data_IF_081360052171
#
_entry.id   IF_081360052171
#
_cell.length_a   1.000
_cell.length_b   1.000
_cell.length_c   1.000
_cell.angle_alpha   90.00
_cell.angle_beta   90.00
_cell.angle_gamma   90.00
#
_symmetry.space_group_name_H-M   'P 1'
#
loop_
_entity.id
_entity.type
_entity.pdbx_description
1 polymer ?
#
# COMPACT_ATOMS: atom_id res chain seq x y z
N UNK A 1 1.94 -13.87 -6.49
CA UNK A 1 3.35 -15.04 -6.24
C UNK A 1 4.65 -13.97 -6.71
N UNK A 2 4.97 -13.93 -7.98
CA UNK A 2 6.03 -13.33 -8.86
C UNK A 2 6.76 -11.86 -8.26
N UNK A 3 5.86 -10.65 -8.23
CA UNK A 3 5.97 -9.27 -7.72
C UNK A 3 6.41 -9.88 -5.77
N UNK A 4 5.74 -10.72 -4.91
CA UNK A 4 6.38 -10.65 -3.94
C UNK A 4 7.64 -11.57 -3.93
N UNK A 5 7.97 -12.42 -4.67
CA UNK A 5 9.42 -12.93 -4.48
C UNK A 5 10.57 -12.04 -4.87
N UNK A 6 10.07 -11.00 -5.78
CA UNK A 6 10.81 -9.95 -6.57
C UNK A 6 11.06 -8.88 -5.45
N UNK A 7 9.86 -8.19 -4.76
CA UNK A 7 9.89 -7.46 -3.95
C UNK A 7 10.64 -8.12 -2.66
N UNK A 8 10.68 -9.28 -2.36
CA UNK A 8 11.37 -10.01 -0.90
C UNK A 8 13.19 -10.00 -1.61
N UNK A 9 13.36 -10.21 -2.70
CA UNK A 9 14.55 -10.49 -3.46
C UNK A 9 15.26 -9.09 -3.14
N UNK A 10 14.22 -7.95 -3.87
CA UNK A 10 15.14 -6.41 -3.60
C UNK A 10 15.66 -6.31 -2.46
N UNK A 11 14.66 -6.69 -1.07
CA UNK A 11 15.13 -6.14 0.44
C UNK A 11 15.89 -6.71 0.82
N UNK A 12 16.59 -8.29 0.67
CA UNK A 12 16.84 -9.26 1.24
C UNK A 12 18.66 -10.13 0.75
N UNK A 13 18.31 -9.36 -1.11
CA UNK A 13 19.02 -10.11 -1.66
C UNK A 13 18.98 -11.43 -2.47
N UNK A 14 19.62 -12.76 -2.41
CA UNK A 14 19.07 -14.01 -3.22
C UNK A 14 18.49 -14.90 -2.17
N UNK A 15 17.03 -15.40 -2.58
CA UNK A 15 16.69 -16.66 -1.87
C UNK A 15 16.85 -18.08 -1.92
N UNK A 16 16.72 -19.09 -0.71
CA UNK A 16 17.10 -19.90 -1.18
C UNK A 16 15.78 -20.48 -1.23
N UNK A 17 16.34 -21.67 -2.37
CA UNK A 17 14.83 -23.01 -2.91
C UNK A 17 13.77 -22.86 -1.45
N UNK A 18 14.19 -22.96 -0.68
CA UNK A 18 13.11 -23.53 0.34
C UNK A 18 12.63 -22.00 1.16
N UNK A 19 13.52 -20.86 1.35
CA UNK A 19 12.37 -19.87 1.54
C UNK A 19 11.55 -19.52 0.36
N UNK A 20 11.87 -19.30 -0.91
CA UNK A 20 11.13 -19.22 -2.15
C UNK A 20 9.44 -20.33 -2.12
N UNK A 21 10.10 -21.42 -1.55
CA UNK A 21 8.62 -22.45 -1.38
C UNK A 21 8.08 -21.99 -0.16
N UNK A 22 8.57 -21.26 0.84
CA UNK A 22 7.69 -21.02 1.73
C UNK A 22 6.56 -19.31 1.58
N UNK A 23 7.49 -18.55 0.89
CA UNK A 23 6.94 -17.72 0.83
C UNK A 23 6.04 -17.42 -0.23
N UNK A 24 5.86 -18.46 -1.21
CA UNK A 24 5.06 -18.99 -2.34
C UNK A 24 3.85 -19.76 -1.45
N UNK A 25 3.56 -20.65 -0.48
CA UNK A 25 2.79 -21.16 0.16
C UNK A 25 2.11 -20.28 1.03
N UNK A 26 3.03 -19.78 1.75
CA UNK A 26 1.77 -18.43 2.36
C UNK A 26 1.31 -17.26 1.18
N UNK A 27 1.64 -16.98 0.62
CA UNK A 27 1.29 -16.00 -0.55
C UNK A 27 -0.01 -16.70 -1.31
N UNK A 28 0.12 -17.86 -1.35
CA UNK A 28 -1.10 -18.71 -2.30
C UNK A 28 -2.26 -19.05 -0.54
N UNK A 29 -2.07 -19.06 0.38
CA UNK A 29 -2.98 -19.17 1.65
C UNK A 29 -3.78 -18.10 1.38
N UNK A 30 -3.54 -17.07 1.21
CA UNK A 30 -4.15 -15.26 0.88
C UNK A 30 -5.39 -15.41 0.63
N UNK A 31 -6.38 -14.73 1.08
CA UNK A 31 -7.71 -14.63 0.36
C UNK A 31 -7.91 -14.10 -0.37
N UNK A 32 -8.84 -14.56 -1.93
CA UNK A 32 -8.91 -13.77 -2.49
C UNK A 32 -9.92 -13.08 -2.52
N UNK A 33 -9.62 -11.25 -2.35
CA UNK A 33 -10.35 -9.91 -2.33
C UNK A 33 -9.97 -9.45 -3.59
N UNK A 34 -9.81 -9.76 -4.80
CA UNK A 34 -9.61 -9.15 -6.21
C UNK A 34 -11.00 -8.96 -6.62
N UNK A 35 -12.07 -9.47 -6.38
CA UNK A 35 -13.93 -8.93 -6.54
C UNK A 35 -14.40 -8.14 -5.90
N UNK A 36 -13.82 -8.24 -4.30
CA UNK A 36 -14.30 -6.98 -3.62
C UNK A 36 -13.58 -5.84 -3.90
N UNK A 37 -12.10 -5.85 -4.42
CA UNK A 37 -11.44 -4.45 -4.47
C UNK A 37 -12.18 -3.81 -5.71
N UNK A 38 -12.49 -4.96 -6.63
CA UNK A 38 -13.12 -4.42 -8.03
C UNK A 38 -14.14 -3.55 -7.37
N UNK A 39 -14.71 -4.34 -6.85
CA UNK A 39 -16.66 -3.84 -6.46
C UNK A 39 -16.01 -1.92 -5.97
N UNK A 40 -15.28 -2.45 -4.75
CA UNK A 40 -15.06 -1.04 -3.61
C UNK A 40 -14.32 0.00 -4.78
N UNK A 41 -13.68 0.12 -6.08
CA UNK A 41 -13.16 0.60 -6.84
C UNK A 41 -14.49 0.99 -7.80
N UNK A 42 -15.16 0.37 -8.54
CA UNK A 42 -16.32 0.61 -9.66
C UNK A 42 -16.80 1.88 -8.78
N UNK A 43 -17.30 1.37 -7.91
CA UNK A 43 -18.35 2.02 -6.14
C UNK A 43 -17.72 3.63 -6.31
N UNK A 44 -15.95 3.34 -5.70
CA UNK A 44 -15.28 4.77 -5.77
C UNK A 44 -15.61 5.96 -7.38
N UNK A 45 -15.22 4.75 -8.44
CA UNK A 45 -15.54 5.79 -9.43
C UNK A 45 -16.75 6.45 -9.85
N UNK A 46 -17.86 5.74 -9.53
CA UNK A 46 -19.25 6.25 -9.66
C UNK A 46 -19.67 7.41 -9.24
N UNK A 47 -18.82 7.39 -7.83
CA UNK A 47 -19.23 8.33 -6.83
C UNK A 47 -18.55 10.17 -7.20
N UNK A 48 -17.31 9.59 -7.61
CA UNK A 48 -16.18 10.38 -8.12
C UNK A 48 -16.92 11.21 -9.35
N UNK A 49 -17.53 10.67 -10.42
CA UNK A 49 -18.16 11.11 -11.24
C UNK A 49 -19.09 11.80 -11.18
N UNK A 50 -20.19 11.33 -9.96
CA UNK A 50 -21.22 12.17 -9.31
C UNK A 50 -20.73 13.45 -8.64
N UNK A 51 -19.88 13.23 -7.84
CA UNK A 51 -19.37 14.68 -7.51
C UNK A 51 -18.80 15.58 -8.57
N UNK A 52 -18.09 15.23 -9.24
CA UNK A 52 -17.61 15.61 -10.16
C UNK A 52 -18.50 16.52 -11.27
N UNK A 53 -19.78 15.85 -11.48
CA UNK A 53 -21.04 16.94 -12.14
C UNK A 53 -21.13 18.03 -11.27
N UNK A 54 -21.28 18.24 -10.07
CA UNK A 54 -21.53 19.26 -9.48
C UNK A 54 -20.13 20.31 -8.90
N UNK A 55 -19.49 19.86 -9.54
CA UNK A 55 -18.13 21.35 -9.88
C UNK A 55 -18.87 23.03 -9.96
N UNK A 56 -19.98 23.20 -10.65
CA UNK A 56 -20.26 23.95 -11.04
C UNK A 56 -21.06 24.77 -10.11
N UNK A 57 -21.90 24.21 -9.42
CA UNK A 57 -23.37 24.44 -8.36
C UNK A 57 -22.69 25.44 -7.50
N UNK A 58 -21.81 24.58 -6.57
CA UNK A 58 -21.59 25.35 -5.53
C UNK A 58 -19.70 25.27 -4.88
N UNK A 59 -19.09 26.36 -5.35
CA UNK A 59 -17.24 25.86 -5.50
C UNK A 59 -17.00 25.02 -4.50
N UNK A 60 -17.35 26.15 -3.28
CA UNK A 60 -16.86 25.82 -1.21
C UNK A 60 -17.71 24.27 -1.29
N UNK A 61 -18.87 24.38 -1.30
CA UNK A 61 -19.42 23.10 -1.33
C UNK A 61 -18.82 21.78 -1.93
N UNK A 62 -18.65 21.79 -2.94
CA UNK A 62 -17.81 21.09 -4.11
C UNK A 62 -16.55 20.63 -3.53
N UNK A 63 -15.74 22.14 -3.11
CA UNK A 63 -13.93 21.61 -2.77
C UNK A 63 -14.01 21.10 -1.01
N UNK A 64 -15.57 21.17 -0.26
CA UNK A 64 -15.48 20.21 0.66
C UNK A 64 -16.02 18.93 0.82
N UNK A 65 -16.86 18.60 -0.13
CA UNK A 65 -16.90 17.11 -0.48
C UNK A 65 -15.82 16.52 -1.42
N UNK A 66 -15.23 17.53 -2.36
CA UNK A 66 -14.55 16.73 -2.64
C UNK A 66 -13.12 16.09 -1.96
N UNK A 67 -12.50 17.15 -0.61
CA UNK A 67 -11.27 16.99 0.58
C UNK A 67 -12.58 15.78 1.27
N UNK A 68 -13.53 15.49 1.92
CA UNK A 68 -14.15 14.63 2.38
C UNK A 68 -13.63 13.12 1.72
N UNK A 69 -14.26 13.50 -0.04
CA UNK A 69 -14.01 11.81 -0.74
C UNK A 69 -12.54 11.75 -0.53
N UNK A 70 -11.98 12.47 -0.91
CA UNK A 70 -10.39 12.45 -0.54
C UNK A 70 -9.70 11.59 0.76
N UNK A 71 -10.61 11.87 1.93
CA UNK A 71 -9.75 12.23 3.30
C UNK A 71 -10.58 10.81 3.71
N UNK A 72 -11.81 10.28 3.45
CA UNK A 72 -12.52 9.38 3.97
C UNK A 72 -12.84 8.35 3.45
N UNK A 73 -11.51 8.06 2.45
CA UNK A 73 -11.04 6.64 1.74
C UNK A 73 -11.97 5.22 2.20
N UNK A 74 -12.13 5.41 2.84
CA UNK A 74 -12.68 3.92 3.61
C UNK A 74 -14.76 4.05 3.54
N UNK A 75 -14.55 5.36 3.54
CA UNK A 75 -15.94 5.84 3.67
C UNK A 75 -17.00 4.60 2.71
N UNK A 76 -18.34 4.04 3.28
CA UNK A 76 -18.85 3.59 1.98
C UNK A 76 -18.86 2.12 1.89
N UNK A 77 -17.64 1.54 2.35
CA UNK A 77 -17.56 -0.44 1.96
C UNK A 77 -18.55 -0.48 2.67
N UNK A 78 -18.78 -1.97 2.34
CA UNK A 78 -19.69 -3.01 3.13
C UNK A 78 -18.85 -3.63 4.52
N UNK A 79 -19.46 -3.82 5.82
CA UNK A 79 -18.84 -4.57 6.60
C UNK A 79 -18.05 -5.69 5.76
N UNK A 80 -18.86 -6.62 5.30
CA UNK A 80 -17.88 -7.60 4.98
C UNK A 80 -16.22 -7.39 3.92
N UNK A 81 -16.49 -6.29 3.27
CA UNK A 81 -15.60 -5.68 2.76
C UNK A 81 -14.38 -5.65 3.54
N UNK A 82 -14.64 -4.63 4.70
CA UNK A 82 -14.07 -4.43 5.59
C UNK A 82 -13.31 -5.37 6.48
N UNK A 83 -13.83 -6.40 6.91
CA UNK A 83 -13.31 -7.41 7.51
C UNK A 83 -12.79 -8.19 6.93
N UNK A 84 -13.14 -8.55 5.28
CA UNK A 84 -12.00 -9.36 4.54
C UNK A 84 -10.91 -8.53 4.15
N UNK A 85 -10.82 -7.41 3.98
CA UNK A 85 -9.57 -6.27 3.81
C UNK A 85 -8.71 -6.53 4.95
N UNK A 86 -9.27 -6.24 6.65
CA UNK A 86 -8.04 -6.20 7.84
C UNK A 86 -8.07 -8.01 8.19
N UNK A 87 -8.55 -8.78 7.51
CA UNK A 87 -8.16 -10.34 7.45
C UNK A 87 -6.93 -10.32 6.38
N UNK A 88 -7.01 -9.91 5.01
CA UNK A 88 -5.99 -9.98 4.70
C UNK A 88 -4.89 -8.68 4.85
N UNK A 89 -4.97 -7.85 5.46
CA UNK A 89 -3.95 -7.24 5.61
C UNK A 89 -3.43 -7.99 7.19
N UNK A 90 -4.11 -8.51 7.90
CA UNK A 90 -2.99 -9.23 8.85
C UNK A 90 -2.57 -10.07 8.13
N UNK A 91 -2.94 -11.11 7.59
CA UNK A 91 -2.12 -11.55 7.11
C UNK A 91 -0.80 -11.56 6.18
N UNK A 92 -0.59 -10.54 5.39
CA UNK A 92 0.22 -9.77 5.06
C UNK A 92 1.30 -9.23 5.75
N UNK A 93 0.79 -8.62 6.64
CA UNK A 93 1.63 -8.47 8.42
C UNK A 93 2.46 -9.68 8.89
N UNK A 94 1.60 -10.99 8.46
CA UNK A 94 2.03 -12.00 9.40
C UNK A 94 3.23 -12.88 8.11
N UNK A 95 2.63 -12.75 6.72
CA UNK A 95 4.22 -12.61 5.69
C UNK A 95 5.04 -12.27 6.09
N UNK A 96 5.34 -10.62 6.32
CA UNK A 96 6.33 -10.09 6.78
C UNK A 96 7.29 -10.38 7.79
N UNK A 97 6.61 -11.06 9.01
CA UNK A 97 7.14 -11.63 10.33
C UNK A 97 7.76 -12.70 9.60
N UNK A 98 7.07 -14.02 9.17
CA UNK A 98 7.65 -15.16 8.84
C UNK A 98 9.19 -14.95 7.82
N UNK A 99 9.24 -13.83 6.65
CA UNK A 99 9.94 -13.59 5.98
C UNK A 99 11.05 -13.24 7.05
N UNK A 100 11.26 -12.19 7.61
CA UNK A 100 12.17 -11.98 8.78
C UNK A 100 12.82 -12.83 9.50
N UNK A 101 11.75 -13.94 10.24
CA UNK A 101 12.49 -14.93 10.80
C UNK A 101 13.17 -15.88 10.54
N UNK A 102 12.97 -16.07 9.16
CA UNK A 102 13.51 -17.08 8.17
C UNK A 102 14.89 -16.38 7.17
N UNK A 103 15.20 -15.29 7.19
CA UNK A 103 16.74 -14.30 6.90
C UNK A 103 17.66 -14.57 7.78
N UNK A 104 18.78 -15.18 6.45
CA UNK A 104 20.18 -15.40 7.36
C UNK A 104 20.47 -14.33 7.96
N UNK A 105 21.93 -14.15 8.88
CA UNK A 105 22.28 -12.85 9.36
C UNK A 105 22.68 -11.68 8.30
N UNK A 106 23.61 -12.23 6.93
CA UNK A 106 23.43 -11.58 5.67
C UNK A 106 22.25 -10.70 4.94
N UNK A 107 21.56 -12.03 4.88
CA UNK A 107 20.13 -11.08 4.28
C UNK A 107 19.34 -10.06 5.30
N UNK A 108 19.94 -10.10 6.77
CA UNK A 108 19.44 -9.20 7.70
C UNK A 108 20.03 -8.16 7.69
N UNK A 109 21.19 -8.21 7.49
CA UNK A 109 22.06 -6.77 7.23
C UNK A 109 21.88 -6.15 6.19
N UNK A 110 21.10 -6.56 4.69
CA UNK A 110 21.27 -5.82 3.25
C UNK A 110 20.20 -5.48 4.16
N UNK A 111 18.96 -6.07 4.54
CA UNK A 111 17.64 -5.24 4.56
C UNK A 111 17.81 -3.89 5.48
N UNK A 112 18.43 -4.17 6.46
CA UNK A 112 18.71 -2.95 7.50
C UNK A 112 19.94 -1.86 7.04
N UNK A 113 20.91 -2.12 5.91
CA UNK A 113 20.91 -1.59 5.12
C UNK A 113 20.51 -0.37 4.24
N UNK A 114 19.28 -1.14 3.64
CA UNK A 114 18.58 -0.46 2.64
C UNK A 114 17.47 0.30 3.78
N UNK A 115 17.23 -0.11 4.79
CA UNK A 115 15.86 0.91 5.42
C UNK A 115 17.02 1.75 5.79
N UNK A 116 17.99 1.75 6.10
CA UNK A 116 19.06 3.21 6.79
C UNK A 116 19.06 4.14 5.57
N UNK A 117 19.14 3.37 3.80
CA UNK A 117 19.08 4.29 2.90
C UNK A 117 17.69 5.33 2.71
N UNK A 118 16.75 4.34 3.02
CA UNK A 118 15.70 5.23 2.75
C UNK A 118 15.10 6.24 4.02
N UNK A 119 16.05 5.84 5.31
CA UNK A 119 15.81 6.87 6.36
C UNK A 119 16.64 8.26 5.91
N UNK A 120 17.76 8.04 5.75
CA UNK A 120 18.62 9.02 5.18
C UNK A 120 18.13 9.48 3.90
N UNK A 121 17.57 9.19 2.56
CA UNK A 121 16.52 9.87 1.45
C UNK A 121 15.73 10.61 2.28
N UNK A 122 14.62 10.31 2.96
CA UNK A 122 13.39 11.08 3.75
C UNK A 122 14.06 11.92 4.41
N UNK A 123 15.30 11.80 5.38
CA UNK A 123 15.63 12.66 5.86
C UNK A 123 16.54 14.27 5.17
N UNK A 124 16.95 13.52 4.35
CA UNK A 124 17.33 15.02 3.12
C UNK A 124 16.68 15.33 2.57
N UNK A 125 15.10 14.32 2.20
CA UNK A 125 13.76 15.60 1.59
C UNK A 125 13.15 16.31 2.47
N UNK A 126 13.00 15.60 3.89
CA UNK A 126 12.93 16.55 4.56
C UNK A 126 13.05 17.71 4.65
N UNK A 127 14.52 17.95 4.91
CA UNK A 127 15.50 19.01 5.09
C UNK A 127 15.40 20.14 3.93
N UNK A 128 15.21 19.67 2.18
CA UNK A 128 15.12 20.40 1.64
C UNK A 128 14.12 21.45 1.82
N UNK A 129 14.62 22.84 1.64
CA UNK A 129 13.49 24.14 1.84
C UNK A 129 12.52 23.39 0.57
N UNK A 130 10.89 23.65 1.32
CA UNK A 130 10.04 24.17 -0.26
C UNK A 130 11.11 25.16 -1.03
N UNK A 131 11.26 24.42 -2.40
CA UNK A 131 11.47 25.83 -3.65
C UNK A 131 9.89 26.64 -3.61
N UNK A 132 10.06 27.81 -3.45
CA UNK A 132 9.03 28.37 -3.38
C UNK A 132 9.18 28.87 -5.05
N UNK A 133 8.53 27.78 -6.02
CA UNK A 133 8.31 28.10 -7.11
C UNK A 133 7.63 29.63 -7.06
N UNK A 134 8.23 30.78 -7.25
CA UNK A 134 7.69 32.01 -7.63
C UNK A 134 7.03 31.91 -8.84
N UNK A 135 5.53 32.38 -8.65
CA UNK A 135 4.96 32.63 -9.75
C UNK A 135 5.50 33.61 -10.56
N UNK A 136 5.73 33.84 -12.10
CA UNK A 136 5.49 35.01 -12.81
C UNK A 136 4.38 34.46 -13.75
#
# INVERSE_FOLDING_TARGET
MRRTLEQTRDWVGSLSYEQEQRIIAMVNALPLTEQLRYEDRVRRQREFFQLMAQRGDNREQFARRLRQWLTDWDKGRTPEYERRFNESFEQRVQIVIEIERMLTPHQRTLALNRLQDYIDDFTRLAERPRVRTAAQ
#
